data_IF_182125666161
#
_entry.id   IF_182125666161
#
_cell.length_a   1.000
_cell.length_b   1.000
_cell.length_c   1.000
_cell.angle_alpha   90.00
_cell.angle_beta   90.00
_cell.angle_gamma   90.00
#
_symmetry.space_group_name_H-M   'P 1'
#
loop_
_entity.id
_entity.type
_entity.pdbx_description
1 polymer ?
#
# COMPACT_ATOMS: atom_id res chain seq x y z
N UNK A 1 -16.76 8.31 28.77
CA UNK A 1 -17.40 7.11 27.39
C UNK A 1 -16.51 5.89 27.65
N UNK A 2 -17.08 4.52 27.64
CA UNK A 2 -16.22 3.49 27.56
C UNK A 2 -16.10 2.15 25.94
N UNK A 3 -15.55 1.91 25.96
CA UNK A 3 -14.94 0.71 24.18
C UNK A 3 -15.38 0.08 25.11
N UNK A 4 -15.92 -0.92 23.70
CA UNK A 4 -15.94 -2.41 23.83
C UNK A 4 -14.59 -3.29 24.15
N UNK A 5 -14.89 -4.03 24.86
CA UNK A 5 -13.49 -5.28 25.34
C UNK A 5 -12.76 -5.46 23.78
N UNK A 6 -13.55 -5.97 23.23
CA UNK A 6 -13.22 -6.39 21.66
C UNK A 6 -12.59 -5.28 20.49
N UNK A 7 -12.08 -4.04 21.31
CA UNK A 7 -11.60 -3.22 20.40
C UNK A 7 -10.25 -2.91 21.20
N UNK A 8 -9.67 -3.01 22.76
CA UNK A 8 -9.30 -2.82 23.69
C UNK A 8 -7.67 -3.66 23.29
N UNK A 9 -6.62 -3.38 23.09
CA UNK A 9 -5.51 -4.04 23.33
C UNK A 9 -4.42 -3.48 24.22
N UNK A 10 -3.26 -4.29 24.94
CA UNK A 10 -2.22 -3.65 25.37
C UNK A 10 -0.95 -3.29 24.62
N UNK A 11 -0.19 -2.53 24.81
CA UNK A 11 0.85 -2.40 23.98
C UNK A 11 2.10 -3.48 24.97
N UNK A 12 3.24 -3.40 23.93
CA UNK A 12 4.47 -4.09 24.30
C UNK A 12 5.01 -3.07 25.85
N UNK A 13 4.31 -1.92 26.00
CA UNK A 13 4.91 -1.17 27.20
C UNK A 13 3.51 -1.34 28.37
N UNK A 14 2.54 -2.61 28.02
CA UNK A 14 1.48 -2.26 29.51
C UNK A 14 0.88 -1.24 29.13
N UNK A 15 0.47 -0.16 27.95
CA UNK A 15 -0.22 1.08 28.40
C UNK A 15 -2.05 -0.12 27.68
N UNK A 16 -3.09 0.35 27.95
CA UNK A 16 -4.23 0.08 27.20
C UNK A 16 -4.50 1.35 26.00
N UNK A 17 -4.85 0.73 25.01
CA UNK A 17 -4.82 1.09 23.63
C UNK A 17 -6.30 0.66 22.68
N UNK A 18 -6.90 1.47 21.94
CA UNK A 18 -7.93 0.82 20.72
C UNK A 18 -7.72 1.25 19.93
N UNK A 19 -7.98 0.23 19.17
CA UNK A 19 -7.78 -0.11 17.86
C UNK A 19 -9.40 0.63 16.98
N UNK A 20 -9.06 1.82 16.40
CA UNK A 20 -9.87 2.84 16.00
C UNK A 20 -9.55 2.51 14.32
N UNK A 21 -10.42 2.75 13.45
CA UNK A 21 -10.71 2.90 12.09
C UNK A 21 -10.12 3.66 11.54
N UNK A 22 -8.95 4.09 10.84
CA UNK A 22 -8.68 5.14 10.05
C UNK A 22 -9.24 5.17 8.49
N UNK A 23 -9.08 4.11 7.58
CA UNK A 23 -9.83 4.08 6.18
C UNK A 23 -9.17 2.31 5.89
N UNK A 24 -10.18 2.12 5.16
CA UNK A 24 -10.57 0.97 4.54
C UNK A 24 -10.75 1.26 2.92
N UNK A 25 -9.90 0.08 2.09
CA UNK A 25 -9.98 0.41 0.87
C UNK A 25 -9.40 -0.84 0.43
N UNK A 26 -8.96 -0.48 -1.10
CA UNK A 26 -8.83 -1.63 -2.05
C UNK A 26 -6.69 -1.04 -2.21
N UNK A 27 -6.27 -1.93 -2.49
CA UNK A 27 -4.68 -1.50 -2.97
C UNK A 27 -4.37 -2.22 -4.06
N UNK A 28 -3.36 -1.39 -5.20
CA UNK A 28 -2.73 -2.21 -5.89
C UNK A 28 -1.22 -2.00 -5.72
N UNK A 29 0.00 -3.04 -5.95
CA UNK A 29 1.09 -2.86 -5.88
C UNK A 29 1.72 -3.36 -6.56
N UNK A 30 2.60 -2.34 -7.23
CA UNK A 30 3.53 -2.91 -8.71
C UNK A 30 4.90 -2.19 -8.44
N UNK A 31 5.60 -2.98 -8.79
CA UNK A 31 7.17 -3.23 -8.96
C UNK A 31 7.82 -2.31 -10.84
N UNK A 32 8.86 -2.12 -10.71
CA UNK A 32 9.70 -1.70 -12.06
C UNK A 32 10.23 -2.65 -12.64
N UNK A 33 10.28 -2.88 -13.47
CA UNK A 33 11.24 -3.95 -14.14
C UNK A 33 11.89 -2.99 -15.41
N UNK A 34 13.42 -3.60 -15.99
CA UNK A 34 13.96 -3.49 -16.86
C UNK A 34 12.91 -4.34 -18.43
N UNK A 35 12.85 -3.24 -19.43
CA UNK A 35 11.72 -4.26 -19.83
C UNK A 35 12.54 -5.00 -21.36
N UNK A 36 13.62 -5.27 -21.22
CA UNK A 36 14.95 -5.88 -21.83
C UNK A 36 14.91 -7.63 -20.90
N UNK A 37 15.21 -7.15 -19.58
CA UNK A 37 15.95 -8.14 -19.00
C UNK A 37 14.51 -9.24 -17.65
N UNK A 38 13.34 -7.80 -17.76
CA UNK A 38 11.87 -8.91 -16.79
C UNK A 38 13.16 -8.41 -15.43
N UNK A 39 14.21 -7.67 -14.74
CA UNK A 39 14.56 -7.83 -13.25
C UNK A 39 14.24 -6.59 -12.98
N UNK A 40 13.85 -6.21 -11.51
CA UNK A 40 13.58 -5.13 -10.89
C UNK A 40 14.88 -3.80 -11.38
N UNK A 41 14.49 -2.66 -11.53
CA UNK A 41 15.34 -1.73 -11.99
C UNK A 41 15.52 -0.57 -10.99
N UNK A 42 14.46 -1.14 -9.72
CA UNK A 42 14.28 -0.48 -8.36
C UNK A 42 14.14 -0.96 -7.15
N UNK A 43 14.91 -0.74 -6.69
CA UNK A 43 14.46 -1.52 -4.70
C UNK A 43 13.54 -0.79 -4.20
N UNK A 44 12.49 -0.58 -5.14
CA UNK A 44 11.43 -0.07 -4.10
C UNK A 44 10.03 -0.75 -5.03
N UNK A 45 8.99 -1.01 -4.37
CA UNK A 45 7.43 -1.15 -4.83
C UNK A 45 6.52 0.60 -4.64
N UNK A 46 6.17 0.67 -5.57
CA UNK A 46 4.58 1.36 -5.62
C UNK A 46 3.11 1.12 -4.94
N UNK A 47 2.98 1.10 -3.91
CA UNK A 47 1.47 1.01 -3.40
C UNK A 47 0.47 2.30 -3.41
N UNK A 48 -0.61 1.95 -4.13
CA UNK A 48 -1.40 2.41 -4.59
C UNK A 48 -2.46 2.31 -3.49
N UNK A 49 -3.30 2.76 -2.38
CA UNK A 49 -4.21 2.80 -2.13
C UNK A 49 -5.61 3.51 -2.26
N UNK A 50 -6.66 3.09 -2.09
CA UNK A 50 -7.97 3.72 -2.74
C UNK A 50 -9.55 3.65 -1.83
N UNK A 51 -9.57 3.95 -1.45
CA UNK A 51 -10.64 4.17 -0.37
C UNK A 51 -11.66 4.08 -0.43
N UNK A 52 -12.21 4.50 -1.73
CA UNK A 52 -13.71 4.62 -2.72
C UNK A 52 -14.10 5.88 -2.88
N UNK A 53 -13.18 7.03 -2.74
CA UNK A 53 -13.20 8.07 -3.23
C UNK A 53 -11.89 8.90 -3.70
N UNK A 54 -10.81 8.44 -2.73
CA UNK A 54 -9.40 9.02 -2.95
C UNK A 54 -8.59 8.23 -2.79
N UNK A 55 -7.39 8.65 -3.72
CA UNK A 55 -6.41 7.57 -4.03
C UNK A 55 -5.14 8.45 -2.98
N UNK A 56 -4.38 7.36 -2.66
CA UNK A 56 -3.15 7.53 -2.26
C UNK A 56 -1.96 6.94 -2.85
N UNK A 57 -0.79 7.60 -2.65
CA UNK A 57 0.38 6.78 -3.24
C UNK A 57 1.43 6.79 -2.55
N UNK A 58 2.30 5.35 -2.48
CA UNK A 58 3.67 5.29 -1.15
C UNK A 58 4.62 4.63 -2.30
N UNK A 59 5.65 5.35 -2.26
CA UNK A 59 7.04 4.56 -2.20
C UNK A 59 7.44 3.25 -1.30
N UNK A 60 7.33 2.06 -1.17
CA UNK A 60 7.69 1.22 0.35
C UNK A 60 9.01 0.94 -0.39
N UNK A 61 10.16 1.54 0.75
CA UNK A 61 11.49 0.80 0.36
C UNK A 61 12.01 -0.01 1.36
N UNK A 62 12.37 -0.94 1.19
CA UNK A 62 12.82 -1.82 2.03
C UNK A 62 14.19 -1.52 3.13
N UNK A 63 14.24 -1.41 4.41
CA UNK A 63 15.40 -0.92 5.15
C UNK A 63 16.58 -2.46 4.96
N UNK A 64 17.66 -1.60 5.48
CA UNK A 64 18.79 -2.69 5.39
C UNK A 64 18.45 -4.29 6.43
N UNK A 65 17.19 -4.50 7.12
CA UNK A 65 17.18 -5.32 7.50
C UNK A 65 15.87 -6.26 6.91
N UNK A 66 15.40 -5.92 5.92
CA UNK A 66 14.63 -6.89 4.73
C UNK A 66 13.27 -6.71 5.88
N UNK A 67 12.78 -6.50 7.01
CA UNK A 67 11.82 -6.59 7.55
C UNK A 67 10.62 -4.99 7.68
N UNK A 68 11.09 -4.05 7.75
CA UNK A 68 10.83 -2.72 7.76
C UNK A 68 10.63 -2.16 6.41
N UNK A 69 9.70 -1.30 6.07
CA UNK A 69 10.31 0.07 4.99
C UNK A 69 10.12 1.00 5.39
N UNK A 70 10.47 1.67 4.85
CA UNK A 70 10.19 3.25 4.83
C UNK A 70 9.02 3.54 3.89
N UNK A 71 7.98 4.16 3.71
CA UNK A 71 7.00 4.65 3.10
C UNK A 71 6.84 5.92 3.23
N UNK A 72 7.40 6.48 1.88
CA UNK A 72 6.98 7.99 0.94
C UNK A 72 5.68 8.37 0.42
N UNK A 73 5.18 9.24 0.94
CA UNK A 73 4.44 9.83 0.25
C UNK A 73 4.67 10.04 -1.23
N UNK A 74 3.95 10.17 -2.34
CA UNK A 74 4.45 10.83 -3.61
C UNK A 74 2.67 10.97 -4.54
N UNK A 75 3.00 12.16 -5.39
CA UNK A 75 1.86 12.45 -6.37
C UNK A 75 1.49 11.55 -6.93
N UNK A 76 -0.21 11.26 -6.96
CA UNK A 76 -0.87 10.79 -7.81
C UNK A 76 -0.60 10.76 -9.50
N UNK A 77 -0.50 10.02 -9.88
CA UNK A 77 0.04 10.24 -11.39
C UNK A 77 -1.10 10.05 -12.48
N UNK A 78 -2.29 9.88 -11.62
CA UNK A 78 -3.55 9.51 -12.45
C UNK A 78 -3.86 8.30 -13.05
N UNK A 79 -4.16 8.18 -13.57
CA UNK A 79 -4.82 6.34 -14.44
C UNK A 79 -3.79 6.04 -14.99
N UNK A 80 -2.82 4.79 -14.59
CA UNK A 80 -1.64 4.24 -15.85
C UNK A 80 -1.95 2.86 -15.94
N UNK A 81 -1.48 2.21 -17.03
CA UNK A 81 -1.68 1.15 -17.51
C UNK A 81 -0.20 0.22 -16.14
N UNK A 82 -1.11 -0.89 -16.09
CA UNK A 82 -0.04 -2.00 -15.01
C UNK A 82 0.13 -3.46 -16.16
N UNK A 83 1.32 -4.06 -16.29
CA UNK A 83 1.25 -4.78 -17.05
C UNK A 83 1.15 -6.25 -15.91
N UNK A 84 -0.12 -6.86 -16.36
CA UNK A 84 -0.19 -8.34 -15.73
C UNK A 84 -0.03 -9.68 -16.35
N UNK A 85 -0.61 -10.64 -15.81
CA UNK A 85 0.17 -11.79 -16.84
C UNK A 85 -1.09 -11.96 -18.07
N UNK A 86 -2.31 -11.31 -17.77
CA UNK A 86 -3.29 -11.21 -19.26
C UNK A 86 -3.42 -9.98 -19.74
N UNK A 87 -1.94 -9.12 -19.67
CA UNK A 87 -1.76 -7.86 -20.18
C UNK A 87 -2.14 -6.40 -19.37
N UNK A 88 -1.73 -5.35 -20.16
CA UNK A 88 -2.14 -4.61 -19.91
C UNK A 88 -3.50 -3.58 -18.94
N UNK A 89 -3.27 -3.83 -17.56
CA UNK A 89 -4.65 -3.02 -17.33
C UNK A 89 -4.83 -2.16 -16.64
N UNK A 90 -5.73 -1.12 -16.88
CA UNK A 90 -5.69 0.33 -16.24
C UNK A 90 -5.62 0.07 -14.88
N UNK A 91 -5.31 1.35 -13.67
CA UNK A 91 -4.93 1.16 -12.43
C UNK A 91 -5.99 1.10 -11.53
N UNK A 92 -7.00 1.83 -12.57
CA UNK A 92 -8.23 2.31 -11.86
C UNK A 92 -9.70 0.85 -11.94
N UNK A 93 -9.31 0.01 -13.02
CA UNK A 93 -9.76 -1.19 -12.88
C UNK A 93 -9.07 -2.02 -11.97
N UNK A 94 -7.89 -2.26 -11.69
CA UNK A 94 -7.17 -3.28 -10.77
C UNK A 94 -8.11 -2.30 -9.32
N UNK A 95 -7.93 -1.50 -9.21
CA UNK A 95 -8.90 -0.76 -7.53
C UNK A 95 -10.07 -0.89 -7.48
N UNK A 96 -11.26 -1.33 -8.88
CA UNK A 96 -12.45 -1.82 -8.50
C UNK A 96 -12.28 -3.30 -7.48
N UNK A 97 -13.49 -2.84 -6.91
CA UNK A 97 -14.30 -3.95 -6.36
C UNK A 97 -15.14 -4.92 -7.31
#
# INVERSE_FOLDING_TARGET
MEYPEEVLTVSKKGKVEVRNLVKKGTFVMYEYLDPKTGKRSENKVKLVLYDGERRESLFLIPMKDGRRFLALPVEDKGDLHIMTPKGPVRLSELLKC
#
